data_IF_072148073833
#
_entry.id   IF_072148073833
#
_cell.length_a   1.000
_cell.length_b   1.000
_cell.length_c   1.000
_cell.angle_alpha   90.00
_cell.angle_beta   90.00
_cell.angle_gamma   90.00
#
_symmetry.space_group_name_H-M   'P 1'
#
loop_
_entity.id
_entity.type
_entity.pdbx_description
1 polymer ?
#
# COMPACT_ATOMS: atom_id res chain seq x y z
N UNK A 1 -14.60 -4.33 13.70
CA UNK A 1 -13.77 -4.37 12.77
C UNK A 1 -13.80 -3.25 11.48
N UNK A 2 -13.25 -2.57 11.06
CA UNK A 2 -13.05 -1.79 9.87
C UNK A 2 -13.47 -2.71 8.76
N UNK A 3 -13.35 -2.61 7.85
CA UNK A 3 -12.91 -3.51 6.30
C UNK A 3 -11.43 -2.71 6.28
N UNK A 4 -10.59 -3.47 5.78
CA UNK A 4 -9.17 -2.90 5.03
C UNK A 4 -10.08 -2.75 3.22
N UNK A 5 -8.98 -1.59 2.71
CA UNK A 5 -9.52 -0.77 1.87
C UNK A 5 -8.77 -0.54 0.87
N UNK A 6 -8.59 -0.37 -0.61
CA UNK A 6 -7.17 -0.40 -1.42
C UNK A 6 -6.84 1.07 -1.50
N UNK A 7 -5.51 0.69 -1.23
CA UNK A 7 -4.21 1.52 -1.25
C UNK A 7 -4.14 2.56 -2.00
N UNK A 8 -5.02 2.78 -3.25
CA UNK A 8 -5.25 3.61 -4.14
C UNK A 8 -6.82 4.53 -3.83
N UNK A 9 -7.68 4.01 -2.63
CA UNK A 9 -8.49 5.20 -1.96
C UNK A 9 -8.14 6.19 -0.79
N UNK A 10 -6.89 5.49 -0.64
CA UNK A 10 -6.00 6.66 0.23
C UNK A 10 -5.88 8.13 0.47
N UNK A 11 -6.39 8.78 1.22
CA UNK A 11 -6.16 10.46 0.56
C UNK A 11 -4.81 10.67 0.79
N UNK A 12 -3.86 11.39 0.05
CA UNK A 12 -2.43 12.39 0.19
C UNK A 12 -2.55 12.84 1.81
N UNK A 13 -1.05 12.61 2.25
CA UNK A 13 -1.16 13.37 3.75
C UNK A 13 -1.57 12.23 4.37
N UNK A 14 -2.57 11.01 4.24
CA UNK A 14 -2.31 10.00 5.48
C UNK A 14 -1.42 9.06 5.41
N UNK A 15 -1.37 8.85 6.83
CA UNK A 15 -0.55 7.63 7.24
C UNK A 15 -1.21 6.19 7.36
N UNK A 16 -1.05 5.22 7.01
CA UNK A 16 -2.10 3.74 6.95
C UNK A 16 -0.97 2.81 7.02
N UNK A 17 -1.59 1.75 7.48
CA UNK A 17 -0.92 0.18 8.01
C UNK A 17 -0.97 -0.52 6.72
N UNK A 18 -0.21 -1.12 5.79
CA UNK A 18 -1.12 -2.26 4.70
C UNK A 18 -0.80 -3.67 5.80
N UNK A 19 -2.12 -3.90 5.13
CA UNK A 19 -2.89 -5.10 5.57
C UNK A 19 -2.52 -6.25 4.98
N UNK A 20 -2.48 -6.13 3.65
CA UNK A 20 -2.44 -7.24 2.68
C UNK A 20 -1.59 -6.91 1.54
N UNK A 21 -0.50 -7.64 0.75
CA UNK A 21 -0.68 -7.66 -0.21
C UNK A 21 -1.20 -8.71 -1.39
N UNK A 22 -2.20 -8.25 -2.26
CA UNK A 22 -2.59 -9.43 -3.01
C UNK A 22 -1.70 -8.92 -4.30
N UNK A 23 -1.57 -10.38 -5.04
CA UNK A 23 -1.16 -10.93 -6.58
C UNK A 23 -0.44 -12.16 -6.42
N UNK A 24 0.15 -12.59 -7.47
CA UNK A 24 1.28 -13.97 -7.70
C UNK A 24 2.60 -13.58 -6.86
N UNK A 25 2.81 -14.82 -6.26
CA UNK A 25 3.49 -15.19 -5.51
C UNK A 25 4.92 -14.47 -5.27
N UNK A 26 5.84 -14.30 -6.85
CA UNK A 26 6.65 -13.67 -7.34
C UNK A 26 6.12 -11.95 -7.19
N UNK A 27 5.42 -11.13 -7.46
CA UNK A 27 4.81 -10.08 -7.20
C UNK A 27 4.24 -9.65 -5.49
N UNK A 28 4.15 -10.80 -4.90
CA UNK A 28 3.99 -10.29 -2.83
C UNK A 28 5.20 -10.09 -2.76
N UNK A 29 5.96 -11.47 -3.42
CA UNK A 29 7.67 -10.85 -2.94
C UNK A 29 8.08 -9.83 -3.58
N UNK A 30 8.52 -9.67 -4.01
CA UNK A 30 9.35 -8.34 -4.55
C UNK A 30 8.21 -6.90 -4.00
N UNK A 31 7.11 -6.95 -3.91
CA UNK A 31 6.67 -6.04 -2.83
C UNK A 31 7.19 -6.21 -1.33
N UNK A 32 7.37 -6.75 -1.09
CA UNK A 32 7.90 -7.34 0.23
C UNK A 32 9.66 -6.65 0.60
N UNK A 33 10.18 -7.15 -0.72
CA UNK A 33 11.81 -6.69 -0.87
C UNK A 33 11.84 -5.07 -0.82
N UNK A 34 10.72 -4.73 -1.52
CA UNK A 34 10.61 -3.40 -1.86
C UNK A 34 10.26 -2.49 -0.31
N UNK A 35 10.15 -3.44 0.73
CA UNK A 35 9.20 -2.91 2.04
C UNK A 35 7.90 -2.66 1.95
N UNK A 36 7.12 -3.47 0.66
CA UNK A 36 6.00 -3.30 1.03
C UNK A 36 5.42 -4.72 1.50
N UNK A 37 5.00 -4.38 2.28
CA UNK A 37 3.92 -6.08 3.21
C UNK A 37 3.31 -5.68 4.19
N UNK A 38 2.35 -6.65 4.83
CA UNK A 38 1.52 -6.59 5.90
C UNK A 38 2.50 -6.03 7.05
N UNK A 39 2.23 -5.03 7.55
CA UNK A 39 2.26 -4.36 8.50
C UNK A 39 3.25 -3.03 8.55
N UNK A 40 3.72 -3.32 7.16
CA UNK A 40 4.22 -1.53 6.83
C UNK A 40 3.38 -0.61 6.94
N UNK A 41 4.23 0.68 7.66
CA UNK A 41 3.35 2.35 7.71
C UNK A 41 3.99 2.43 6.55
N UNK A 42 2.90 3.50 5.69
CA UNK A 42 3.33 4.00 4.48
C UNK A 42 2.61 5.71 4.65
N UNK A 43 2.94 6.11 4.34
CA UNK A 43 2.54 7.67 3.77
C UNK A 43 2.37 7.83 2.77
N UNK A 44 0.56 8.37 2.31
CA UNK A 44 0.40 8.90 1.02
C UNK A 44 0.75 10.16 0.49
N UNK A 45 1.03 10.13 -0.45
CA UNK A 45 1.82 11.42 -1.41
C UNK A 45 0.75 11.84 -2.45
N UNK A 46 -0.10 10.79 -3.06
CA UNK A 46 -0.48 10.89 -4.50
C UNK A 46 -1.28 9.49 -4.56
N UNK A 47 -2.94 9.89 -4.36
CA UNK A 47 -3.60 8.91 -4.50
C UNK A 47 -4.54 8.30 -6.42
N UNK A 48 -4.76 7.01 -6.50
CA UNK A 48 -5.05 7.17 -7.80
C UNK A 48 -4.28 5.84 -8.65
N UNK A 49 -4.13 5.66 -9.58
CA UNK A 49 -3.35 5.34 -10.56
C UNK A 49 -2.68 5.97 -11.45
N UNK A 50 -1.18 6.21 -11.18
CA UNK A 50 -0.18 5.41 -10.07
C UNK A 50 -0.66 6.12 -8.60
N UNK A 51 -0.31 5.08 -7.53
CA UNK A 51 -0.06 5.38 -6.00
C UNK A 51 1.04 6.00 -5.98
N UNK A 52 1.42 7.38 -4.99
CA UNK A 52 2.88 7.61 -4.96
C UNK A 52 2.65 7.53 -3.72
N UNK A 53 3.51 6.79 -2.50
CA UNK A 53 3.75 6.39 -1.05
C UNK A 53 5.07 7.08 -0.86
N UNK A 54 5.49 7.20 0.43
CA UNK A 54 6.16 7.41 1.32
C UNK A 54 6.57 5.96 2.23
N UNK A 55 7.61 4.74 1.82
CA UNK A 55 7.79 3.68 3.00
C UNK A 55 9.46 3.90 3.62
N UNK A 56 9.71 4.50 4.95
CA UNK A 56 10.81 4.94 5.20
C UNK A 56 11.09 6.46 4.52
N UNK A 57 12.50 6.11 4.16
CA UNK A 57 13.15 7.15 3.45
C UNK A 57 12.43 7.16 2.23
N UNK A 58 12.12 6.39 1.11
CA UNK A 58 11.61 5.92 0.36
C UNK A 58 10.64 6.54 -0.69
N UNK A 59 10.85 7.62 -1.27
CA UNK A 59 9.49 7.37 -2.37
C UNK A 59 9.34 6.02 -3.41
N UNK A 60 7.95 5.29 -3.49
CA UNK A 60 7.87 4.11 -4.36
C UNK A 60 6.17 4.93 -5.29
N UNK A 61 6.79 4.54 -6.60
CA UNK A 61 5.47 4.65 -7.00
C UNK A 61 4.80 3.07 -7.44
N UNK A 62 3.40 3.12 -7.04
CA UNK A 62 2.71 1.58 -6.96
C UNK A 62 1.64 2.17 -8.07
N UNK A 63 1.61 1.13 -9.15
CA UNK A 63 0.25 0.96 -10.04
C UNK A 63 -0.16 -0.12 -9.71
N UNK A 64 -1.57 0.13 -9.28
CA UNK A 64 -2.80 -1.38 -8.70
C UNK A 64 -3.27 -1.68 -10.29
N UNK A 65 -2.78 -2.71 -10.35
CA UNK A 65 -4.30 -3.75 -11.25
C UNK A 65 -5.41 -5.06 -11.08
N UNK A 66 -5.73 -5.27 -12.02
CA UNK A 66 -6.61 -6.50 -11.02
C UNK A 66 -6.15 -7.51 -10.87
N UNK A 67 -4.42 -7.39 -11.05
CA UNK A 67 -3.44 -8.87 -10.88
C UNK A 67 -2.78 -8.83 -9.43
N UNK A 68 -2.74 -7.21 -8.95
CA UNK A 68 -1.97 -6.66 -7.95
C UNK A 68 -2.17 -5.57 -7.17
N UNK A 69 -2.59 -5.79 -6.08
CA UNK A 69 -3.32 -4.62 -5.17
C UNK A 69 -2.45 -4.54 -4.05
N UNK A 70 -2.79 -3.46 -3.19
CA UNK A 70 -1.75 -3.50 -1.66
C UNK A 70 -3.69 -2.93 -1.06
N UNK A 71 -3.84 -3.86 0.12
CA UNK A 71 -4.81 -3.58 1.09
C UNK A 71 -4.30 -2.95 2.45
N UNK A 72 -5.08 -1.94 3.00
CA UNK A 72 -4.49 -1.38 3.96
C UNK A 72 -5.39 -0.97 5.21
N UNK A 73 -5.16 -0.64 6.38
CA UNK A 73 -6.02 -1.02 7.56
C UNK A 73 -6.19 0.50 7.97
N UNK A 74 -7.67 0.89 7.96
CA UNK A 74 -8.47 1.89 8.33
C UNK A 74 -8.19 2.66 9.84
N UNK A 75 -7.81 1.29 10.89
CA UNK A 75 -7.48 1.58 12.38
C UNK A 75 -6.73 2.56 12.41
N UNK A 76 -7.28 3.46 13.12
CA UNK A 76 -6.37 5.05 13.69
C UNK A 76 -5.78 3.98 14.95
N UNK A 77 -4.23 4.32 14.54
CA UNK A 77 -3.65 4.30 15.42
C UNK A 77 -3.76 5.52 16.65
#
# INVERSE_FOLDING_TARGET
MFPDIPLSMIQPGSVVRISQVVGGQDDVKRMAEMGLQAGTEIEMLQSGSPCIIRVGQSKLCFRPSDILNILVSTDKA
#
